data_IF_654075589435
#
_entry.id   IF_654075589435
#
_cell.length_a   1.000
_cell.length_b   1.000
_cell.length_c   1.000
_cell.angle_alpha   90.00
_cell.angle_beta   90.00
_cell.angle_gamma   90.00
#
_symmetry.space_group_name_H-M   'P 1'
#
loop_
_entity.id
_entity.type
_entity.pdbx_description
1 polymer ?
#
# COMPACT_ATOMS: atom_id res chain seq x y z
N UNK A 1 -12.96 -13.86 4.04
CA UNK A 1 -13.51 -13.22 2.83
C UNK A 1 -13.64 -11.25 3.00
N UNK A 2 -13.09 -11.57 1.57
CA UNK A 2 -13.08 -9.93 1.47
C UNK A 2 -14.41 -9.59 0.47
N UNK A 3 -15.11 -10.68 0.34
CA UNK A 3 -16.26 -10.24 -0.50
C UNK A 3 -17.69 -9.95 -0.31
N UNK A 4 -17.71 -9.35 1.05
CA UNK A 4 -18.70 -8.46 1.68
C UNK A 4 -18.35 -7.18 1.49
N UNK A 5 -17.38 -6.49 1.31
CA UNK A 5 -16.77 -4.93 0.87
C UNK A 5 -16.70 -4.67 -0.73
N UNK A 6 -17.39 -3.92 -0.64
CA UNK A 6 -17.17 -2.78 -2.35
C UNK A 6 -16.24 -2.71 -2.61
N UNK A 7 -16.06 -2.43 -3.77
CA UNK A 7 -14.83 -2.10 -4.45
C UNK A 7 -14.21 -0.83 -4.31
N UNK A 8 -14.95 0.12 -3.63
CA UNK A 8 -14.54 1.67 -2.50
C UNK A 8 -14.18 1.52 -1.16
N UNK A 9 -14.83 0.52 -0.76
CA UNK A 9 -14.24 0.02 0.70
C UNK A 9 -12.99 -0.46 0.53
N UNK A 10 -12.53 -1.25 -0.38
CA UNK A 10 -11.03 -2.15 -0.24
C UNK A 10 -10.16 -0.93 -1.03
N UNK A 11 -10.18 -0.45 -1.98
CA UNK A 11 -9.62 0.62 -2.51
C UNK A 11 -9.00 1.68 -1.52
N UNK A 12 -10.30 2.57 -0.45
CA UNK A 12 -10.12 3.41 0.44
C UNK A 12 -8.91 2.52 1.37
N UNK A 13 -9.12 1.05 1.88
CA UNK A 13 -8.81 0.58 3.12
C UNK A 13 -6.72 0.64 1.97
N UNK A 14 -6.62 0.12 0.83
CA UNK A 14 -5.73 -0.18 -0.04
C UNK A 14 -5.15 1.43 0.30
N UNK A 15 -5.32 2.31 -0.27
CA UNK A 15 -5.02 3.46 -0.26
C UNK A 15 -4.73 4.09 0.98
N UNK A 16 -5.15 3.62 2.48
CA UNK A 16 -4.49 3.52 3.41
C UNK A 16 -3.26 3.14 4.08
N UNK A 17 -3.58 1.49 3.60
CA UNK A 17 -2.56 0.66 3.53
C UNK A 17 -0.95 1.33 3.15
N UNK A 18 -1.20 1.77 1.78
CA UNK A 18 -0.32 1.95 1.05
C UNK A 18 0.65 3.40 1.39
N UNK A 19 -0.21 4.16 1.88
CA UNK A 19 0.62 5.50 2.14
C UNK A 19 0.82 5.97 3.66
N UNK A 20 0.87 4.53 4.36
CA UNK A 20 1.31 4.59 5.86
C UNK A 20 2.55 3.83 5.74
N UNK A 21 3.52 5.38 6.28
CA UNK A 21 4.92 4.45 6.82
C UNK A 21 5.34 3.74 7.25
N UNK A 22 6.46 2.99 7.23
CA UNK A 22 6.04 1.68 8.03
C UNK A 22 7.81 1.66 8.50
N UNK A 23 7.82 1.12 9.83
CA UNK A 23 8.99 0.89 10.69
C UNK A 23 10.28 0.16 9.72
N UNK A 24 9.37 -0.98 9.45
CA UNK A 24 10.15 -2.07 8.85
C UNK A 24 11.15 -1.60 7.61
N UNK A 25 10.13 -0.45 6.76
CA UNK A 25 10.56 -0.24 5.49
C UNK A 25 11.53 1.22 5.85
N UNK A 26 12.35 0.81 7.07
CA UNK A 26 12.95 2.59 7.22
C UNK A 26 12.23 3.77 6.99
N UNK A 27 10.56 3.42 7.49
CA UNK A 27 9.83 4.79 7.11
C UNK A 27 8.70 5.13 6.37
N UNK A 28 9.64 4.67 5.01
CA UNK A 28 9.19 4.45 3.50
C UNK A 28 7.50 3.83 3.38
N UNK A 29 6.81 4.50 2.70
CA UNK A 29 5.29 4.16 2.68
C UNK A 29 5.54 2.83 1.68
N UNK A 30 4.65 1.34 1.89
CA UNK A 30 4.70 0.32 1.02
C UNK A 30 4.69 0.67 -0.72
N UNK A 31 3.90 1.86 -1.13
CA UNK A 31 3.78 2.68 -2.33
C UNK A 31 5.31 3.11 -2.87
N UNK A 32 5.76 3.87 -1.79
CA UNK A 32 7.45 4.39 -2.36
C UNK A 32 8.62 3.38 -2.61
N UNK A 33 8.65 2.16 -1.71
CA UNK A 33 9.24 0.71 -1.52
C UNK A 33 8.97 0.16 -3.15
N UNK A 34 7.72 0.21 -3.16
CA UNK A 34 7.01 -0.89 -4.42
C UNK A 34 7.96 -0.04 -6.37
N UNK A 35 7.32 1.06 -5.73
CA UNK A 35 8.00 2.40 -6.98
C UNK A 35 9.45 2.05 -7.39
N UNK A 36 10.31 2.03 -6.32
CA UNK A 36 11.50 1.76 -6.10
C UNK A 36 12.06 0.71 -6.59
N UNK A 37 11.26 -0.45 -6.64
CA UNK A 37 11.83 -1.99 -6.89
C UNK A 37 11.47 -1.59 -8.22
N UNK A 38 10.14 -1.19 -8.67
CA UNK A 38 10.04 -1.65 -10.27
C UNK A 38 10.98 -0.61 -11.41
N UNK A 39 11.70 0.53 -10.76
CA UNK A 39 12.34 1.29 -11.30
C UNK A 39 13.89 0.92 -11.02
N UNK A 40 14.65 -0.04 -9.88
CA UNK A 40 15.77 -0.46 -10.11
C UNK A 40 16.14 -1.82 -10.93
N UNK A 41 14.84 -1.89 -11.78
CA UNK A 41 15.17 -3.44 -12.92
C UNK A 41 15.36 -2.91 -14.23
#
# INVERSE_FOLDING_TARGET
>A
DLSIYGPEDLEHVAQELNSRPRKTLGWDTPAERLRDLLLAN
#
